data_IF_133786784130
#
_entry.id   IF_133786784130
#
_cell.length_a   1.000
_cell.length_b   1.000
_cell.length_c   1.000
_cell.angle_alpha   90.00
_cell.angle_beta   90.00
_cell.angle_gamma   90.00
#
_symmetry.space_group_name_H-M   'P 1'
#
loop_
_entity.id
_entity.type
_entity.pdbx_description
1 polymer ?
#
# COMPACT_ATOMS: atom_id res chain seq x y z
N UNK A 1 3.91 4.35 -8.85
CA UNK A 1 3.95 3.81 -7.36
C UNK A 1 3.85 4.57 -6.50
N UNK A 2 4.13 5.30 -5.75
CA UNK A 2 3.90 6.50 -5.09
C UNK A 2 2.38 7.31 -4.72
N UNK A 3 1.15 6.41 -6.00
CA UNK A 3 0.00 6.37 -5.76
C UNK A 3 -0.46 5.49 -4.72
N UNK A 4 0.29 4.07 -5.20
CA UNK A 4 -0.39 3.09 -4.53
C UNK A 4 0.22 3.06 -3.40
N UNK A 5 1.32 3.95 -2.62
CA UNK A 5 1.80 4.00 -1.32
C UNK A 5 0.80 4.77 -0.90
N UNK A 6 0.05 5.89 -0.89
CA UNK A 6 -1.06 6.54 -0.60
C UNK A 6 -2.12 6.08 -0.07
N UNK A 7 -2.42 5.15 -1.28
CA UNK A 7 -3.88 3.87 -1.38
C UNK A 7 -3.62 3.35 0.08
N UNK A 8 -2.77 2.29 0.14
CA UNK A 8 -2.09 1.34 1.56
C UNK A 8 -2.19 2.08 2.53
N UNK A 9 -1.72 3.50 2.81
CA UNK A 9 -1.22 4.16 3.66
C UNK A 9 -3.23 4.31 4.06
N UNK A 10 -4.58 4.45 3.02
CA UNK A 10 -5.62 5.20 3.37
C UNK A 10 -6.26 3.63 3.94
N UNK A 11 -6.18 2.75 3.28
CA UNK A 11 -6.57 1.13 4.20
C UNK A 11 -5.69 0.96 5.39
N UNK A 12 -4.39 0.82 5.68
CA UNK A 12 -4.41 0.53 6.94
C UNK A 12 -4.65 1.59 7.84
N UNK A 13 -4.98 2.69 7.80
CA UNK A 13 -5.48 3.75 8.41
C UNK A 13 -7.21 3.10 8.89
N UNK A 14 -7.76 2.95 7.76
CA UNK A 14 -9.39 2.30 8.22
C UNK A 14 -8.88 1.10 8.76
N UNK A 15 -8.58 0.46 8.63
CA UNK A 15 -8.06 -1.07 9.84
C UNK A 15 -7.69 -0.74 11.13
N UNK A 16 -7.53 0.75 10.95
CA UNK A 16 -6.51 1.13 12.33
C UNK A 16 -5.03 0.13 12.64
N UNK A 17 -4.45 0.16 11.86
CA UNK A 17 -3.13 -0.32 11.87
C UNK A 17 -1.97 0.92 12.85
N UNK A 18 -1.37 0.49 13.58
CA UNK A 18 -0.59 1.29 14.08
C UNK A 18 0.30 1.65 13.52
N UNK A 19 0.57 2.83 13.69
CA UNK A 19 1.75 3.73 12.74
C UNK A 19 1.72 4.01 11.63
N UNK A 20 0.82 3.95 10.71
CA UNK A 20 0.87 3.18 9.14
C UNK A 20 1.74 4.30 8.52
N UNK A 21 2.27 4.91 8.74
CA UNK A 21 2.95 6.17 8.50
C UNK A 21 4.80 5.42 8.39
N UNK A 22 4.85 4.99 9.33
CA UNK A 22 6.38 4.29 9.70
C UNK A 22 6.30 2.96 8.83
N UNK A 23 5.28 2.39 8.84
CA UNK A 23 5.14 1.55 7.54
C UNK A 23 5.90 1.78 6.22
N UNK A 24 5.07 2.18 5.63
CA UNK A 24 4.78 3.28 4.61
C UNK A 24 6.65 4.14 4.65
N UNK A 25 7.24 4.77 5.47
CA UNK A 25 8.27 4.84 5.02
C UNK A 25 9.44 3.88 5.30
N UNK A 26 9.52 2.41 5.60
CA UNK A 26 10.11 1.81 5.58
C UNK A 26 10.02 1.04 3.67
N UNK A 27 8.68 1.25 3.29
CA UNK A 27 8.67 1.42 1.84
C UNK A 27 9.47 1.81 1.00
N UNK A 28 9.31 3.25 1.43
CA UNK A 28 9.98 4.68 0.74
C UNK A 28 11.64 4.50 1.28
N UNK A 29 11.90 3.93 2.37
CA UNK A 29 13.51 4.54 2.60
C UNK A 29 14.96 4.69 1.78
N UNK A 30 14.60 3.25 0.52
CA UNK A 30 15.79 3.38 -0.07
C UNK A 30 15.89 3.94 -1.35
N UNK A 31 14.86 5.23 -1.29
CA UNK A 31 15.38 6.72 -2.40
C UNK A 31 14.96 5.58 -3.95
N UNK A 32 14.96 4.68 -3.91
CA UNK A 32 14.72 3.71 -5.12
C UNK A 32 12.74 4.14 -5.73
N UNK A 33 12.79 3.76 -6.57
CA UNK A 33 11.23 3.59 -7.65
C UNK A 33 10.37 2.58 -6.82
N UNK A 34 9.11 2.79 -6.08
CA UNK A 34 8.93 1.65 -5.77
C UNK A 34 8.38 0.83 -6.51
N UNK A 35 8.46 -0.61 -6.60
CA UNK A 35 8.17 -1.50 -7.40
C UNK A 35 6.91 -2.31 -7.01
N UNK A 36 6.22 -3.06 -7.42
CA UNK A 36 5.23 -4.51 -7.46
C UNK A 36 5.68 -5.21 -6.29
N UNK A 37 6.99 -5.57 -6.71
CA UNK A 37 7.74 -6.85 -5.56
C UNK A 37 8.02 -6.31 -4.64
N UNK A 38 8.11 -4.99 -3.98
CA UNK A 38 8.36 -4.60 -2.73
C UNK A 38 7.00 -4.22 -2.07
N UNK A 39 6.27 -3.53 -2.59
CA UNK A 39 4.53 -3.39 -1.98
C UNK A 39 3.59 -5.20 -1.85
N UNK A 40 4.32 -6.09 -2.55
CA UNK A 40 3.83 -7.47 -2.49
C UNK A 40 4.49 -7.48 -0.99
N UNK A 41 5.67 -7.80 -1.22
CA UNK A 41 6.90 -8.15 0.14
C UNK A 41 6.30 -7.34 1.26
N UNK A 42 6.09 -6.24 1.43
CA UNK A 42 5.31 -5.06 2.26
C UNK A 42 4.14 -5.70 2.71
N UNK A 43 3.48 -6.01 1.36
CA UNK A 43 1.81 -6.41 2.13
C UNK A 43 1.64 -7.41 3.22
N UNK A 44 2.81 -8.74 2.72
CA UNK A 44 3.45 -10.34 3.58
C UNK A 44 3.09 -9.59 4.77
N UNK A 45 4.01 -8.63 5.24
CA UNK A 45 4.85 -8.33 6.33
C UNK A 45 3.95 -7.43 7.39
N UNK A 46 2.72 -7.45 6.80
CA UNK A 46 1.68 -6.54 7.39
C UNK A 46 0.66 -7.64 8.24
N UNK A 47 0.83 -7.21 9.58
CA UNK A 47 0.25 -7.76 10.41
C UNK A 47 -1.51 -7.59 10.59
N UNK A 48 -2.04 -7.89 9.40
CA UNK A 48 -3.51 -7.50 9.27
C UNK A 48 -4.34 -8.84 8.66
N UNK A 49 -5.46 -8.71 8.43
CA UNK A 49 -6.57 -9.83 8.27
C UNK A 49 -6.26 -10.22 7.12
N UNK A 50 -6.43 -11.42 6.32
CA UNK A 50 -6.16 -11.82 5.22
C UNK A 50 -7.26 -10.86 3.94
N UNK A 51 -8.30 -10.93 4.60
CA UNK A 51 -9.33 -9.94 3.43
C UNK A 51 -8.47 -8.67 3.23
N UNK A 52 -7.94 -7.74 4.17
CA UNK A 52 -7.33 -6.24 3.95
C UNK A 52 -5.99 -7.27 2.93
N UNK A 53 -4.89 -7.89 3.32
CA UNK A 53 -3.85 -8.31 2.49
C UNK A 53 -4.41 -8.38 1.08
N UNK A 54 -5.81 -9.40 0.73
CA UNK A 54 -5.76 -9.42 -0.51
C UNK A 54 -6.60 -8.16 -1.23
N UNK A 55 -7.54 -7.06 -0.15
CA UNK A 55 -7.89 -5.87 -0.93
C UNK A 55 -6.31 -4.84 -1.33
N UNK A 56 -5.42 -5.18 -0.57
CA UNK A 56 -4.15 -4.20 -0.82
C UNK A 56 -3.16 -4.69 -1.91
N UNK A 57 -3.40 -6.18 -2.52
CA UNK A 57 -3.02 -6.82 -3.57
C UNK A 57 -3.49 -6.08 -4.53
N UNK A 58 -4.74 -5.85 -4.85
CA UNK A 58 -5.78 -5.78 -6.09
C UNK A 58 -5.43 -4.09 -6.21
N UNK A 59 -4.65 -3.49 -5.46
CA UNK A 59 -4.00 -2.57 -5.48
C UNK A 59 -2.98 -2.32 -6.82
N UNK A 60 -3.38 -1.59 -8.35
CA UNK A 60 -2.33 -1.81 -8.52
C UNK A 60 -2.09 -0.06 -9.13
N UNK A 61 -1.45 0.75 -9.74
CA UNK A 61 -0.94 2.09 -10.43
C UNK A 61 -2.15 2.12 -11.64
N UNK A 62 -2.54 1.22 -11.87
CA UNK A 62 -3.53 1.48 -13.34
C UNK A 62 -5.33 1.48 -12.12
N UNK A 63 -4.95 0.97 -11.49
CA UNK A 63 -6.57 0.59 -10.64
C UNK A 63 -6.95 2.20 -9.75
N UNK A 64 -5.47 2.69 -9.68
CA UNK A 64 -5.38 3.65 -8.33
C UNK A 64 -4.59 4.79 -8.73
N UNK A 65 -5.19 5.24 -10.18
CA UNK A 65 -4.93 6.23 -11.19
C UNK A 65 -6.39 7.48 -10.58
N UNK A 66 -7.05 7.27 -10.27
CA UNK A 66 -8.14 8.13 -10.04
C UNK A 66 -9.18 8.22 -11.33
N UNK A 67 -8.97 7.25 -12.31
CA UNK A 67 -9.56 7.28 -14.00
C UNK A 67 -11.24 6.81 -13.57
N UNK A 68 -12.15 7.22 -12.81
CA UNK A 68 -13.43 6.81 -12.29
C UNK A 68 -13.42 8.40 -11.82
N UNK A 69 -12.93 9.74 -11.94
CA UNK A 69 -13.17 10.81 -11.91
C UNK A 69 -13.13 11.37 -13.25
N UNK A 70 -14.49 11.02 -14.18
CA UNK A 70 -14.86 11.73 -15.15
C UNK A 70 -14.13 11.94 -16.55
#
# INVERSE_FOLDING_TARGET
>A
WAVVAEAIQTILRREGFPKPYEALKQLTRTGTAITREQISAFIDQLTVSEQVKEELRRITPYNYTGADLF
#
